data_IF_831013672795
#
_entry.id   IF_831013672795
#
_cell.length_a   1.000
_cell.length_b   1.000
_cell.length_c   1.000
_cell.angle_alpha   90.00
_cell.angle_beta   90.00
_cell.angle_gamma   90.00
#
_symmetry.space_group_name_H-M   'P 1'
#
loop_
_entity.id
_entity.type
_entity.pdbx_description
1 polymer ?
#
# COMPACT_ATOMS: atom_id res chain seq x y z
N UNK A 1 20.09 0.74 -0.65
CA UNK A 1 19.24 2.17 -0.30
C UNK A 1 19.49 3.21 0.18
N UNK A 2 19.36 4.17 0.18
CA UNK A 2 19.90 5.65 0.01
C UNK A 2 19.90 6.15 -1.24
N UNK A 3 19.63 6.22 -2.19
CA UNK A 3 19.87 6.92 -3.18
C UNK A 3 18.79 7.97 -3.86
N UNK A 4 19.23 9.01 -4.29
CA UNK A 4 18.56 10.03 -4.79
C UNK A 4 18.69 10.65 -6.33
N UNK A 5 17.60 10.15 -6.92
CA UNK A 5 17.70 9.93 -8.70
C UNK A 5 17.66 12.00 -8.60
N UNK A 6 18.45 12.63 -9.53
CA UNK A 6 18.68 13.87 -9.62
C UNK A 6 18.46 14.40 -10.60
N UNK A 7 18.53 13.80 -11.98
CA UNK A 7 17.91 13.89 -13.22
C UNK A 7 17.84 12.52 -14.08
N UNK A 8 17.33 12.65 -15.18
CA UNK A 8 16.25 11.69 -15.93
C UNK A 8 15.95 12.34 -17.00
N UNK A 9 16.58 11.68 -18.22
CA UNK A 9 16.53 12.01 -19.78
C UNK A 9 16.97 11.21 -20.84
N UNK A 10 15.85 11.26 -22.05
CA UNK A 10 16.15 10.18 -23.19
C UNK A 10 17.50 10.91 -23.82
N UNK A 11 18.10 9.72 -24.27
CA UNK A 11 19.57 10.58 -25.38
C UNK A 11 19.90 9.23 -25.70
N UNK A 12 20.21 9.47 -27.06
CA UNK A 12 20.35 8.27 -28.31
C UNK A 12 19.43 7.50 -28.22
N UNK A 13 17.85 7.52 -27.95
CA UNK A 13 17.28 6.30 -27.90
C UNK A 13 17.58 5.40 -26.68
N UNK A 14 18.91 5.93 -25.21
CA UNK A 14 18.70 5.27 -24.09
C UNK A 14 18.64 6.67 -23.04
N UNK A 15 18.77 5.75 -21.74
CA UNK A 15 18.10 6.64 -20.84
C UNK A 15 19.21 7.19 -19.93
N UNK A 16 19.80 8.29 -19.31
CA UNK A 16 20.90 8.76 -18.73
C UNK A 16 20.22 8.97 -17.44
N UNK A 17 21.07 8.64 -16.81
CA UNK A 17 20.38 8.73 -14.97
C UNK A 17 21.68 9.45 -14.38
N UNK A 18 21.12 10.48 -13.61
CA UNK A 18 22.23 10.87 -12.56
C UNK A 18 21.61 10.53 -10.84
N UNK A 19 22.43 9.88 -10.19
CA UNK A 19 22.05 9.97 -8.84
C UNK A 19 23.39 9.93 -8.06
N UNK A 20 23.06 10.61 -6.45
CA UNK A 20 24.24 11.00 -5.64
C UNK A 20 25.29 11.59 -5.90
N UNK A 21 25.45 12.50 -6.66
CA UNK A 21 26.12 13.32 -7.28
C UNK A 21 27.07 12.69 -8.06
N UNK A 22 26.90 11.54 -8.76
CA UNK A 22 27.97 10.66 -9.82
C UNK A 22 28.04 10.89 -10.98
N UNK A 23 28.76 10.90 -11.35
CA UNK A 23 28.75 10.63 -13.40
C UNK A 23 27.24 10.03 -14.16
N UNK A 24 27.37 10.85 -14.84
CA UNK A 24 25.77 10.27 -15.77
C UNK A 24 25.91 8.37 -16.01
N UNK A 25 24.89 7.84 -15.87
CA UNK A 25 25.24 6.73 -16.27
C UNK A 25 24.04 6.33 -17.37
N UNK A 26 23.90 5.60 -18.61
CA UNK A 26 23.11 5.42 -19.60
C UNK A 26 23.13 3.83 -19.41
N UNK A 27 21.42 3.57 -19.82
CA UNK A 27 21.09 2.50 -19.56
C UNK A 27 19.47 2.45 -21.10
N UNK A 28 19.82 0.70 -21.50
CA UNK A 28 18.50 0.81 -22.62
C UNK A 28 17.15 0.99 -22.17
N UNK A 29 16.92 0.71 -20.58
CA UNK A 29 15.78 0.58 -20.22
C UNK A 29 15.70 1.04 -18.84
N UNK A 30 14.16 2.06 -18.93
CA UNK A 30 14.14 2.41 -17.47
C UNK A 30 12.57 1.96 -17.35
N UNK A 31 12.62 1.00 -15.58
CA UNK A 31 11.50 0.36 -15.07
C UNK A 31 10.72 1.31 -13.92
N UNK A 32 10.01 2.43 -14.06
CA UNK A 32 9.10 2.62 -12.81
C UNK A 32 8.42 1.74 -12.28
N UNK A 33 8.91 1.15 -10.76
CA UNK A 33 8.20 0.67 -9.82
C UNK A 33 7.47 1.37 -8.76
N UNK A 34 8.42 2.37 -8.89
CA UNK A 34 7.40 3.34 -7.27
C UNK A 34 5.63 3.63 -7.67
N UNK A 35 5.13 4.20 -6.62
CA UNK A 35 3.94 4.60 -6.59
C UNK A 35 3.60 5.29 -7.54
N UNK A 36 2.31 5.36 -7.83
CA UNK A 36 1.63 6.05 -9.45
C UNK A 36 2.22 8.18 -8.72
N UNK A 37 1.37 7.94 -7.89
CA UNK A 37 1.40 9.63 -7.38
C UNK A 37 3.49 9.80 -6.95
N UNK A 38 4.06 9.24 -7.06
CA UNK A 38 5.49 9.83 -7.17
C UNK A 38 6.07 9.51 -8.07
N UNK A 39 5.48 9.55 -9.11
CA UNK A 39 6.08 9.28 -10.59
C UNK A 39 6.39 10.47 -11.39
N UNK A 40 5.21 11.41 -10.95
CA UNK A 40 5.89 13.20 -11.44
C UNK A 40 6.79 13.85 -10.88
N UNK A 41 7.19 13.31 -9.60
CA UNK A 41 8.13 14.08 -8.89
C UNK A 41 9.36 13.34 -9.10
N UNK A 42 9.63 12.42 -9.97
CA UNK A 42 10.90 11.97 -10.37
C UNK A 42 11.19 13.46 -11.59
N UNK A 43 12.90 13.62 -11.17
CA UNK A 43 13.77 14.52 -12.25
C UNK A 43 13.64 14.60 -13.06
N UNK A 44 12.74 14.21 -14.50
CA UNK A 44 12.87 13.96 -15.27
C UNK A 44 13.05 15.40 -16.26
N UNK A 45 13.75 15.36 -17.29
CA UNK A 45 13.55 16.43 -18.45
C UNK A 45 12.18 17.11 -18.67
N UNK A 46 11.75 18.09 -19.56
CA UNK A 46 10.53 18.71 -19.96
C UNK A 46 10.42 18.47 -21.61
N UNK A 47 9.57 17.90 -22.39
CA UNK A 47 8.40 17.86 -21.83
C UNK A 47 7.55 16.88 -20.65
N UNK A 48 8.39 15.54 -21.14
CA UNK A 48 8.01 14.35 -20.12
C UNK A 48 7.98 14.36 -18.48
N UNK A 49 8.18 15.39 -18.03
CA UNK A 49 8.02 15.45 -16.51
C UNK A 49 6.31 15.74 -16.73
N UNK A 50 5.68 16.19 -17.47
CA UNK A 50 4.48 17.05 -17.24
C UNK A 50 3.72 15.65 -17.75
N UNK A 51 3.80 15.05 -18.50
CA UNK A 51 3.64 14.19 -18.59
C UNK A 51 2.27 12.89 -17.96
N UNK A 52 3.68 12.52 -16.62
CA UNK A 52 3.41 12.06 -15.35
C UNK A 52 2.07 12.75 -14.46
N UNK A 53 1.78 13.97 -14.72
CA UNK A 53 0.82 14.34 -13.39
C UNK A 53 -0.48 13.50 -13.67
N UNK A 54 -0.78 13.30 -14.14
CA UNK A 54 -2.15 12.45 -14.47
C UNK A 54 -2.21 11.39 -13.41
N UNK A 55 -1.13 11.09 -13.15
CA UNK A 55 -0.99 9.64 -11.97
C UNK A 55 -1.14 10.22 -10.47
N UNK A 56 -1.24 11.50 -10.38
CA UNK A 56 -1.88 12.33 -8.70
C UNK A 56 -3.13 11.98 -9.04
N UNK A 57 -3.62 11.50 -10.23
CA UNK A 57 -5.59 11.78 -10.06
C UNK A 57 -5.75 10.59 -9.62
N UNK A 58 -4.81 9.37 -9.70
CA UNK A 58 -4.91 7.83 -9.05
C UNK A 58 -5.67 8.13 -7.42
N UNK A 59 -6.69 7.80 -7.20
CA UNK A 59 -7.22 7.76 -5.38
C UNK A 59 -6.43 6.72 -4.72
N UNK A 60 -6.14 7.26 -3.71
CA UNK A 60 -5.78 5.83 -2.24
C UNK A 60 -5.52 6.63 -1.18
N UNK A 61 -6.69 6.01 -0.80
CA UNK A 61 -7.32 6.03 0.63
C UNK A 61 -5.77 5.65 1.67
N UNK A 62 -6.49 6.57 2.57
CA UNK A 62 -5.55 6.37 3.94
C UNK A 62 -5.99 5.04 4.56
N UNK A 63 -4.97 4.29 4.95
CA UNK A 63 -4.94 3.03 5.66
C UNK A 63 -4.18 3.14 7.30
N UNK A 64 -4.93 2.82 8.51
CA UNK A 64 -3.86 2.53 9.51
C UNK A 64 -3.96 1.13 9.87
N UNK A 65 -3.55 0.36 10.53
CA UNK A 65 -2.89 -0.83 10.36
C UNK A 65 -2.65 -1.32 12.29
N UNK A 66 -3.95 -1.55 13.15
CA UNK A 66 -3.13 -1.77 14.76
C UNK A 66 -3.03 -2.96 14.85
N UNK A 67 -1.60 -3.34 15.02
CA UNK A 67 -1.89 -5.01 15.64
C UNK A 67 -1.74 -5.04 16.86
N UNK A 68 -2.55 -5.91 17.64
CA UNK A 68 -2.65 -6.01 19.26
C UNK A 68 -2.59 -7.19 19.73
N UNK A 69 -1.99 -7.52 20.56
CA UNK A 69 -1.92 -8.67 21.34
C UNK A 69 -2.73 -8.99 22.72
N UNK A 70 -3.22 -9.60 23.35
CA UNK A 70 -4.20 -10.22 23.95
C UNK A 70 -3.67 -11.74 24.61
N UNK A 71 -4.31 -11.75 26.04
CA UNK A 71 -4.11 -13.28 26.28
C UNK A 71 -5.39 -13.73 25.74
N UNK A 72 -5.51 -15.28 25.67
CA UNK A 72 -6.28 -16.13 25.32
C UNK A 72 -7.33 -15.59 25.72
N UNK A 73 -7.10 -16.19 27.35
CA UNK A 73 -8.36 -16.33 28.28
C UNK A 73 -9.44 -14.53 28.57
N UNK A 74 -8.66 -13.59 27.83
CA UNK A 74 -9.57 -12.17 27.93
C UNK A 74 -10.02 -12.24 26.60
N UNK A 75 -10.01 -13.24 25.76
CA UNK A 75 -11.11 -13.04 24.46
C UNK A 75 -12.34 -14.56 24.15
N UNK A 76 -13.24 -14.16 24.12
CA UNK A 76 -14.53 -14.71 24.20
C UNK A 76 -14.67 -15.64 22.87
N UNK A 77 -14.52 -15.01 21.90
CA UNK A 77 -14.53 -15.58 21.04
C UNK A 77 -13.64 -16.50 20.37
N UNK A 78 -13.66 -17.51 19.66
CA UNK A 78 -12.86 -18.84 19.43
C UNK A 78 -11.12 -18.78 18.99
N UNK A 79 -11.59 -17.41 17.76
CA UNK A 79 -10.40 -17.18 16.75
C UNK A 79 -9.98 -18.10 15.86
N UNK A 80 -11.11 -19.49 15.90
CA UNK A 80 -10.90 -20.75 15.16
C UNK A 80 -11.21 -20.12 13.49
N UNK A 81 -10.24 -19.07 13.13
CA UNK A 81 -10.82 -18.71 11.31
C UNK A 81 -9.38 -17.97 11.15
N UNK A 82 -9.44 -16.95 9.75
CA UNK A 82 -8.36 -16.20 9.19
C UNK A 82 -8.83 -14.83 9.98
N UNK A 83 -9.92 -14.63 10.12
CA UNK A 83 -10.42 -13.47 10.62
C UNK A 83 -11.66 -13.29 10.54
N UNK A 84 -12.13 -11.40 10.04
CA UNK A 84 -13.73 -11.57 9.87
C UNK A 84 -13.30 -9.98 8.90
N UNK A 85 -13.98 -9.89 8.06
CA UNK A 85 -14.52 -8.36 7.17
C UNK A 85 -15.89 -7.90 7.85
N UNK A 86 -16.02 -6.70 7.96
CA UNK A 86 -17.42 -5.90 8.62
C UNK A 86 -17.96 -5.03 6.88
N UNK A 87 -18.75 -5.41 6.59
CA UNK A 87 -19.24 -4.97 5.42
C UNK A 87 -19.72 -3.66 5.76
N UNK A 88 -19.94 -2.90 4.81
CA UNK A 88 -20.56 -1.22 5.00
C UNK A 88 -22.02 -1.29 6.11
N UNK A 89 -22.90 -1.90 5.82
CA UNK A 89 -24.44 -2.13 6.36
C UNK A 89 -24.44 -2.24 7.19
N UNK A 90 -23.11 -2.78 8.42
CA UNK A 90 -22.75 -2.92 10.28
C UNK A 90 -22.47 -1.50 10.57
N UNK A 91 -22.31 -0.47 9.78
CA UNK A 91 -21.59 0.74 10.44
C UNK A 91 -20.99 0.88 11.10
N UNK A 92 -20.15 -0.09 11.41
CA UNK A 92 -18.55 -0.37 12.01
C UNK A 92 -17.66 0.63 11.44
N UNK A 93 -16.87 1.18 12.53
CA UNK A 93 -15.25 1.76 12.41
C UNK A 93 -14.29 1.23 11.93
N UNK A 94 -14.05 -0.20 11.42
CA UNK A 94 -13.63 -0.99 11.21
C UNK A 94 -13.64 -1.75 9.71
N UNK A 95 -12.66 -1.65 9.08
CA UNK A 95 -13.01 -2.48 7.90
C UNK A 95 -12.89 -4.05 7.83
N UNK A 96 -12.00 -4.56 9.23
CA UNK A 96 -12.26 -5.81 9.28
C UNK A 96 -10.76 -6.00 10.30
N UNK A 97 -10.68 -7.11 11.20
CA UNK A 97 -9.25 -7.92 11.68
C UNK A 97 -8.95 -9.76 11.15
N UNK A 98 -7.75 -9.26 11.24
CA UNK A 98 -7.25 -10.68 10.91
C UNK A 98 -6.78 -11.52 12.10
N UNK A 99 -6.59 -12.80 12.29
CA UNK A 99 -6.11 -13.20 13.21
C UNK A 99 -4.46 -14.30 12.87
N UNK A 100 -3.67 -13.51 13.00
CA UNK A 100 -2.34 -13.98 12.28
C UNK A 100 -1.60 -15.26 13.23
N UNK A 101 -2.14 -15.24 15.10
CA UNK A 101 -1.78 -16.23 15.65
C UNK A 101 -2.28 -17.56 15.55
N UNK A 102 -3.13 -17.26 15.08
CA UNK A 102 -4.25 -18.99 14.39
C UNK A 102 -3.88 -19.46 13.18
N UNK A 103 -3.08 -18.66 12.28
CA UNK A 103 -3.09 -18.83 11.21
C UNK A 103 -1.78 -19.39 10.82
N UNK A 104 -0.74 -18.52 11.70
CA UNK A 104 0.78 -18.57 11.50
C UNK A 104 1.33 -18.98 13.05
N UNK A 105 1.93 -20.49 13.18
CA UNK A 105 2.64 -20.60 14.50
C UNK A 105 3.83 -19.14 14.78
N UNK A 106 4.36 -19.12 15.67
CA UNK A 106 5.19 -18.06 16.73
C UNK A 106 4.79 -16.48 15.91
N UNK A 107 3.45 -16.55 15.77
CA UNK A 107 3.08 -14.74 15.63
C UNK A 107 2.59 -14.16 16.99
N UNK A 108 2.31 -14.94 17.92
CA UNK A 108 1.77 -14.53 19.56
C UNK A 108 3.26 -15.06 20.56
N UNK A 109 3.53 -15.02 21.76
CA UNK A 109 3.64 -15.91 22.78
C UNK A 109 2.57 -16.95 23.19
N UNK A 110 3.29 -17.87 24.02
CA UNK A 110 2.07 -19.23 24.34
C UNK A 110 1.38 -18.12 25.24
N UNK A 111 -0.04 -19.10 25.21
CA UNK A 111 -0.88 -17.94 25.64
C UNK A 111 -1.55 -16.92 25.35
N UNK A 112 -1.34 -16.09 24.18
CA UNK A 112 -1.71 -14.99 23.95
C UNK A 112 -2.25 -14.99 22.35
N UNK A 113 -2.48 -14.16 21.80
CA UNK A 113 -3.63 -14.21 20.40
C UNK A 113 -3.11 -12.70 19.94
N UNK A 114 -2.44 -12.80 19.12
CA UNK A 114 -2.72 -11.29 18.03
C UNK A 114 -3.65 -11.14 16.95
N UNK A 115 -4.00 -10.15 17.32
CA UNK A 115 -5.25 -9.41 16.11
C UNK A 115 -4.71 -8.14 15.59
N UNK A 116 -4.72 -8.11 14.19
CA UNK A 116 -4.36 -6.92 13.29
C UNK A 116 -6.28 -6.77 12.56
N UNK A 117 -5.88 -5.24 13.06
CA UNK A 117 -7.10 -4.49 12.53
C UNK A 117 -7.18 -3.59 11.70
N UNK A 118 -7.83 -3.08 10.68
CA UNK A 118 -7.72 -2.43 9.73
C UNK A 118 -8.55 -1.28 10.15
N UNK A 119 -8.04 0.13 9.81
CA UNK A 119 -9.58 1.47 9.83
C UNK A 119 -8.60 2.05 9.02
N UNK A 120 -9.81 2.78 8.58
CA UNK A 120 -9.53 3.83 7.17
C UNK A 120 -10.70 3.15 5.48
N UNK A 121 -9.73 3.30 4.99
CA UNK A 121 -9.68 3.11 3.88
C UNK A 121 -11.14 3.66 2.77
N UNK A 122 -11.24 3.40 1.80
CA UNK A 122 -12.65 4.22 0.89
C UNK A 122 -13.95 4.71 1.76
N UNK A 123 -14.40 3.97 2.59
CA UNK A 123 -15.97 4.30 3.65
C UNK A 123 -15.09 5.53 4.21
N UNK A 124 -14.33 4.99 5.37
CA UNK A 124 -13.81 6.28 6.62
C UNK A 124 -12.95 7.12 6.45
N UNK A 125 -12.37 7.41 5.56
CA UNK A 125 -10.38 7.66 5.24
C UNK A 125 -9.99 8.59 6.43
N UNK A 126 -11.19 9.22 6.91
CA UNK A 126 -11.15 10.35 8.57
C UNK A 126 -10.69 9.45 9.46
N UNK A 127 -11.12 8.28 9.56
CA UNK A 127 -10.44 7.28 10.90
C UNK A 127 -9.23 6.58 10.58
N UNK A 128 -8.45 6.80 9.52
CA UNK A 128 -7.04 6.47 9.36
C UNK A 128 -6.11 7.79 9.75
N UNK A 129 -5.59 7.48 11.17
CA UNK A 129 -4.71 8.07 11.66
C UNK A 129 -3.14 7.95 11.72
N UNK A 130 -2.24 8.12 12.18
CA UNK A 130 -1.15 7.66 12.64
C UNK A 130 -0.81 8.44 14.30
N UNK A 131 -2.10 8.76 15.00
CA UNK A 131 -2.15 8.64 16.39
C UNK A 131 -2.52 7.33 16.82
N UNK A 132 -1.83 6.67 17.64
CA UNK A 132 -2.08 5.33 18.27
C UNK A 132 -3.39 5.43 19.24
N UNK A 133 -3.33 6.63 19.88
CA UNK A 133 -4.18 6.67 21.04
C UNK A 133 -5.87 6.75 20.61
N UNK A 134 -5.50 7.64 19.61
CA UNK A 134 -6.99 7.89 18.86
C UNK A 134 -7.04 6.41 17.97
N UNK A 135 -6.32 5.55 17.82
CA UNK A 135 -6.87 4.31 16.53
C UNK A 135 -7.49 3.67 18.11
N UNK A 136 -6.62 3.39 18.86
CA UNK A 136 -7.31 2.73 19.83
C UNK A 136 -8.22 2.55 20.43
N UNK A 137 -8.61 3.96 20.71
CA UNK A 137 -10.26 4.75 21.12
C UNK A 137 -11.25 4.19 20.21
N UNK A 138 -10.75 4.04 18.69
CA UNK A 138 -11.54 3.54 17.93
C UNK A 138 -12.30 2.00 17.66
N UNK A 139 -10.52 1.40 17.81
CA UNK A 139 -10.73 0.02 17.83
C UNK A 139 -11.33 -1.00 18.90
N UNK A 140 -10.62 -0.66 20.04
CA UNK A 140 -10.90 -1.24 21.36
C UNK A 140 -12.51 -1.16 21.51
N UNK A 141 -13.53 -0.44 21.20
CA UNK A 141 -14.81 -1.01 21.62
C UNK A 141 -15.43 -2.09 20.67
N UNK A 142 -15.11 -1.70 19.23
CA UNK A 142 -14.83 -2.91 17.96
C UNK A 142 -14.94 -4.43 18.52
N UNK A 143 -13.00 -4.23 18.96
CA UNK A 143 -13.23 -5.58 19.21
C UNK A 143 -13.56 -6.27 20.42
N UNK A 144 -14.01 -5.15 21.02
CA UNK A 144 -14.60 -5.84 22.48
C UNK A 144 -16.14 -6.22 22.23
N UNK A 145 -17.04 -5.37 20.95
CA UNK A 145 -18.28 -6.17 21.01
C UNK A 145 -18.25 -7.49 19.83
N UNK A 146 -17.09 -7.31 18.92
CA UNK A 146 -17.21 -8.01 17.64
C UNK A 146 -16.36 -9.69 18.37
N UNK A 147 -15.54 -9.47 19.36
CA UNK A 147 -14.68 -10.90 19.33
C UNK A 147 -14.73 -10.98 21.02
N UNK A 148 -15.18 -9.91 21.86
CA UNK A 148 -15.74 -10.09 23.55
C UNK A 148 -14.39 -9.89 24.17
N UNK A 149 -13.29 -9.03 23.56
CA UNK A 149 -11.95 -8.76 24.03
C UNK A 149 -11.84 -8.20 25.58
N UNK A 150 -11.88 -8.18 26.14
CA UNK A 150 -11.63 -7.88 27.87
C UNK A 150 -9.95 -6.93 28.19
N UNK A 151 -10.42 -5.86 29.34
CA UNK A 151 -9.24 -5.21 29.00
C UNK A 151 -7.71 -4.76 27.97
N UNK A 152 -6.91 -4.44 28.73
CA UNK A 152 -6.43 -3.32 27.62
C UNK A 152 -5.33 -4.83 26.96
N UNK A 153 -4.86 -4.51 25.68
CA UNK A 153 -3.70 -5.23 25.11
C UNK A 153 -2.62 -5.54 25.70
N UNK A 154 -1.52 -6.30 25.72
CA UNK A 154 -0.30 -6.66 25.89
C UNK A 154 0.41 -5.89 25.46
N UNK A 155 0.73 -5.96 24.19
CA UNK A 155 1.47 -5.52 22.82
C UNK A 155 0.33 -4.24 22.02
N UNK A 156 1.19 -3.35 21.32
CA UNK A 156 0.19 -2.64 20.54
C UNK A 156 1.05 -1.73 19.35
N UNK A 157 1.26 -1.95 18.34
CA UNK A 157 1.84 -1.67 17.08
C UNK A 157 1.00 -1.21 15.81
N UNK A 158 1.33 0.31 15.78
CA UNK A 158 0.71 1.45 14.97
C UNK A 158 1.46 1.20 13.46
N UNK A 159 1.18 0.54 12.15
CA UNK A 159 1.36 1.34 10.80
C UNK A 159 0.60 2.05 10.36
N UNK A 160 0.71 3.50 9.57
CA UNK A 160 -0.31 4.22 9.41
C UNK A 160 0.47 4.49 7.83
N UNK A 161 -0.84 4.35 7.05
CA UNK A 161 -0.51 4.36 5.27
C UNK A 161 -1.46 5.31 4.98
N UNK A 162 -0.88 6.26 4.91
CA UNK A 162 -1.14 7.63 4.15
C UNK A 162 -2.08 7.84 2.73
N UNK A 163 -1.12 7.03 2.07
CA UNK A 163 -1.66 6.47 0.45
C UNK A 163 -1.30 4.96 0.13
N UNK A 164 -2.27 4.04 0.35
CA UNK A 164 -2.06 2.79 0.63
C UNK A 164 -2.41 1.89 -0.29
N UNK A 165 -3.90 1.85 -0.83
CA UNK A 165 -3.89 0.82 -2.19
C UNK A 165 -4.89 2.17 -2.89
N UNK A 166 -4.38 1.85 -4.22
CA UNK A 166 -4.59 2.44 -5.48
C UNK A 166 -5.91 1.87 -5.61
N UNK A 167 -7.04 3.12 -5.86
CA UNK A 167 -8.54 2.73 -6.48
C UNK A 167 -8.58 2.51 -7.76
N UNK A 168 -9.11 1.41 -8.05
CA UNK A 168 -9.51 1.54 -9.74
C UNK A 168 -10.99 1.27 -10.53
N UNK A 169 -11.17 2.60 -9.97
CA UNK A 169 -12.50 2.54 -9.90
C UNK A 169 -12.90 3.17 -11.66
N UNK A 170 -13.92 3.09 -11.49
CA UNK A 170 -14.98 3.69 -13.33
C UNK A 170 -14.30 4.79 -14.24
N UNK A 171 -13.49 4.30 -14.77
CA UNK A 171 -12.83 5.06 -16.05
C UNK A 171 -11.34 4.89 -15.82
N UNK A 172 -10.90 4.06 -14.87
CA UNK A 172 -9.42 3.64 -14.72
C UNK A 172 -9.01 3.37 -16.10
N UNK A 173 -9.37 2.55 -16.74
CA UNK A 173 -8.88 2.60 -18.30
C UNK A 173 -8.20 3.71 -19.25
N UNK A 174 -8.60 5.07 -18.61
CA UNK A 174 -7.99 6.40 -19.15
C UNK A 174 -6.85 6.55 -18.27
N UNK A 175 -6.05 5.79 -17.85
CA UNK A 175 -4.47 5.78 -16.89
C UNK A 175 -4.03 4.76 -17.58
N UNK A 176 -4.48 3.84 -17.47
CA UNK A 176 -3.68 2.58 -18.52
C UNK A 176 -3.46 2.87 -20.29
N UNK A 177 -4.37 3.63 -20.65
CA UNK A 177 -4.46 4.19 -22.11
C UNK A 177 -3.17 5.03 -22.27
N UNK A 178 -3.47 6.26 -21.00
CA UNK A 178 -2.11 7.39 -21.26
C UNK A 178 -0.95 6.89 -20.85
N UNK A 179 -1.05 5.90 -19.88
CA UNK A 179 0.31 5.11 -19.54
C UNK A 179 1.04 4.22 -20.81
N UNK A 180 0.19 3.37 -21.85
CA UNK A 180 0.74 2.83 -22.87
C UNK A 180 0.93 3.79 -23.53
N UNK A 181 0.69 5.21 -24.02
CA UNK A 181 0.88 6.06 -24.98
C UNK A 181 1.92 6.29 -24.77
N UNK A 182 2.53 6.87 -22.90
CA UNK A 182 3.81 7.48 -22.92
C UNK A 182 4.93 6.31 -22.88
N UNK A 183 4.86 4.86 -23.00
CA UNK A 183 5.52 4.38 -23.36
C UNK A 183 5.78 3.87 -24.58
N UNK A 184 5.06 4.09 -25.50
CA UNK A 184 5.18 3.88 -26.80
C UNK A 184 5.83 5.41 -27.30
N UNK A 185 5.73 6.16 -26.90
CA UNK A 185 6.44 7.45 -27.63
C UNK A 185 7.69 7.83 -27.20
N UNK A 186 8.24 6.86 -25.81
CA UNK A 186 9.25 6.56 -25.22
C UNK A 186 10.01 5.21 -24.97
N UNK A 187 10.58 4.91 -26.01
CA UNK A 187 11.37 3.87 -25.94
C UNK A 187 11.92 3.39 -24.66
N UNK A 188 12.10 1.94 -24.31
CA UNK A 188 13.23 1.55 -23.25
C UNK A 188 12.31 2.31 -21.96
N UNK A 189 11.25 3.06 -21.89
CA UNK A 189 10.74 3.65 -20.90
C UNK A 189 9.47 2.50 -20.49
N UNK A 190 9.59 1.90 -19.30
CA UNK A 190 7.99 1.02 -18.56
C UNK A 190 7.84 1.50 -17.24
N UNK A 191 6.49 1.86 -16.82
CA UNK A 191 6.11 1.75 -15.89
C UNK A 191 5.32 0.62 -15.47
N UNK A 192 5.34 -0.04 -13.86
CA UNK A 192 5.21 -1.09 -13.38
C UNK A 192 4.77 -0.66 -12.09
N UNK A 193 4.12 -1.71 -11.48
CA UNK A 193 3.45 -1.89 -9.79
C UNK A 193 2.09 -2.16 -9.82
N UNK A 194 1.58 -1.98 -8.70
CA UNK A 194 -0.19 -2.32 -8.49
C UNK A 194 -0.89 -0.88 -8.84
N UNK A 195 -0.63 0.25 -9.30
CA UNK A 195 -1.39 0.61 -10.05
C UNK A 195 -1.81 0.65 -11.68
N UNK A 196 -1.15 -0.42 -11.88
CA UNK A 196 -0.98 -1.09 -13.66
C UNK A 196 -1.40 -2.30 -13.83
N UNK A 197 -0.75 -3.07 -13.00
CA UNK A 197 -1.00 -4.58 -13.71
C UNK A 197 -1.63 -5.32 -12.44
N UNK A 198 -2.29 -4.97 -11.17
CA UNK A 198 -2.71 -5.64 -10.42
C UNK A 198 -2.36 -5.61 -8.42
N UNK A 199 -3.23 -5.31 -8.34
CA UNK A 199 -3.03 -4.59 -6.47
C UNK A 199 -2.31 -5.31 -5.98
N UNK A 200 -2.11 -6.98 -5.92
CA UNK A 200 -1.31 -7.65 -5.21
C UNK A 200 -0.29 -8.25 -5.36
N UNK A 201 0.35 -8.45 -4.27
CA UNK A 201 2.02 -8.94 -4.52
C UNK A 201 1.94 -9.96 -5.46
N UNK A 202 1.57 -10.82 -5.55
CA UNK A 202 1.54 -12.18 -6.58
C UNK A 202 1.23 -11.18 -8.34
N UNK A 203 -0.15 -10.49 -8.24
CA UNK A 203 0.08 -9.47 -9.37
C UNK A 203 1.90 -8.57 -10.12
N UNK A 204 2.06 -8.60 -8.61
CA UNK A 204 3.19 -7.26 -8.77
C UNK A 204 4.39 -7.94 -9.35
N UNK A 205 4.65 -9.28 -9.11
CA UNK A 205 5.59 -10.68 -8.81
C UNK A 205 5.59 -10.99 -10.75
N UNK A 206 4.36 -11.02 -10.75
CA UNK A 206 3.89 -11.88 -12.20
C UNK A 206 4.64 -10.69 -13.68
N UNK A 207 3.83 -9.18 -13.49
CA UNK A 207 4.23 -8.65 -13.74
C UNK A 207 5.46 -8.13 -14.16
N UNK A 208 6.43 -8.70 -12.71
CA UNK A 208 7.59 -7.89 -12.98
C UNK A 208 8.71 -9.07 -13.64
N UNK A 209 8.26 -10.06 -14.02
CA UNK A 209 9.03 -11.25 -14.97
C UNK A 209 8.47 -10.71 -16.40
N UNK A 210 7.75 -10.30 -16.90
CA UNK A 210 7.70 -9.77 -18.70
C UNK A 210 8.92 -9.22 -18.28
N UNK A 211 9.52 -8.11 -17.48
CA UNK A 211 10.52 -7.13 -18.10
C UNK A 211 12.13 -7.82 -17.88
N UNK A 212 12.19 -9.24 -17.63
CA UNK A 212 13.39 -9.95 -17.13
C UNK A 212 13.74 -10.97 -18.35
N UNK A 213 12.48 -11.45 -19.53
CA UNK A 213 13.03 -11.56 -20.53
C UNK A 213 13.03 -11.18 -22.22
#
# INVERSE_FOLDING_TARGET
TGVSIQSIRQQNNQWAVVWNHQEVEVFDKLILTIPAHRVSKLPFETPLAAEFEFLNQIDYPPVSVLSLAYKQQDISHPLDGFGALVPECEKRKILGALFPSTLFANRAPEGEALLTVFVGGERQPELATAHIKQLKETVLPELESLLGVKGPPTFCHLKHWQQAIPQYKLGYERFLETMNRIESDHQGLHLAGNYRTGISVSYCIESALNFTR
#
